data_IF_942622741182
#
_entry.id   IF_942622741182
#
_cell.length_a   1.000
_cell.length_b   1.000
_cell.length_c   1.000
_cell.angle_alpha   90.00
_cell.angle_beta   90.00
_cell.angle_gamma   90.00
#
_symmetry.space_group_name_H-M   'P 1'
#
loop_
_entity.id
_entity.type
_entity.pdbx_description
1 polymer ?
#
# COMPACT_ATOMS: atom_id res chain seq x y z
N UNK A 1 3.90 -18.89 -19.66
CA UNK A 1 2.65 -18.51 -20.04
C UNK A 1 1.66 -17.85 -18.94
N UNK A 2 2.08 -17.66 -18.65
CA UNK A 2 1.17 -16.64 -17.56
C UNK A 2 0.26 -15.79 -18.21
N UNK A 3 -0.13 -16.33 -18.89
CA UNK A 3 -0.84 -15.66 -19.58
C UNK A 3 -2.23 -15.05 -18.30
N UNK A 4 -2.00 -15.65 -17.58
CA UNK A 4 -2.90 -14.96 -16.71
C UNK A 4 -2.57 -13.88 -15.81
N UNK A 5 -1.28 -13.46 -16.03
CA UNK A 5 -0.22 -12.06 -15.25
C UNK A 5 -0.93 -10.89 -15.83
N UNK A 6 -1.56 -10.03 -15.44
CA UNK A 6 -1.95 -8.65 -15.67
C UNK A 6 -0.99 -7.60 -15.26
N UNK A 7 -0.67 -6.90 -16.16
CA UNK A 7 0.57 -5.85 -15.75
C UNK A 7 -0.53 -4.42 -16.12
N UNK A 8 -0.11 -3.73 -15.04
CA UNK A 8 -0.53 -2.30 -14.38
C UNK A 8 0.81 -1.36 -14.64
N UNK A 9 0.61 0.07 -14.91
CA UNK A 9 1.75 0.88 -14.63
C UNK A 9 1.57 1.63 -13.29
N UNK A 10 2.14 0.89 -12.25
CA UNK A 10 2.62 1.01 -10.76
C UNK A 10 2.68 2.43 -10.15
N UNK A 11 1.88 3.09 -10.19
CA UNK A 11 2.31 4.61 -9.94
C UNK A 11 3.43 4.83 -8.52
N UNK A 12 3.55 3.67 -8.01
CA UNK A 12 4.74 4.20 -6.52
C UNK A 12 6.15 4.20 -7.70
N UNK A 13 6.22 2.79 -8.23
CA UNK A 13 7.80 2.16 -9.01
C UNK A 13 7.33 2.52 -10.42
N UNK A 14 6.35 3.82 -10.78
CA UNK A 14 6.10 4.18 -12.15
C UNK A 14 6.78 3.50 -13.32
N UNK A 15 6.42 2.22 -13.42
CA UNK A 15 6.74 1.12 -14.53
C UNK A 15 5.66 0.64 -14.89
N UNK A 16 5.38 -0.17 -15.49
CA UNK A 16 4.50 -1.74 -16.07
C UNK A 16 5.29 -2.79 -15.06
N UNK A 17 4.12 -3.20 -14.18
CA UNK A 17 4.33 -4.79 -12.98
C UNK A 17 3.24 -5.71 -13.18
N UNK A 18 3.77 -6.65 -12.84
CA UNK A 18 2.14 -7.17 -12.42
C UNK A 18 1.71 -6.69 -11.57
N UNK A 19 0.56 -6.99 -11.89
CA UNK A 19 -0.96 -6.60 -11.08
C UNK A 19 -1.34 -6.87 -10.06
N UNK A 20 -2.19 -7.17 -9.14
CA UNK A 20 -2.99 -7.56 -8.05
C UNK A 20 -3.34 -8.70 -8.67
N UNK A 21 -3.70 -9.38 -8.23
CA UNK A 21 -5.09 -10.55 -8.87
C UNK A 21 -6.52 -10.11 -8.55
N UNK A 22 -6.67 -9.49 -7.36
CA UNK A 22 -7.69 -9.31 -6.63
C UNK A 22 -8.08 -7.95 -6.08
N UNK A 23 -8.90 -6.86 -6.25
CA UNK A 23 -8.92 -5.95 -4.92
C UNK A 23 -8.39 -6.44 -4.09
N UNK A 24 -7.54 -5.51 -3.26
CA UNK A 24 -7.21 -5.88 -1.92
C UNK A 24 -8.57 -5.47 -0.49
N UNK A 25 -9.10 -4.39 -1.27
CA UNK A 25 -10.05 -3.88 -0.03
C UNK A 25 -11.46 -3.99 -1.15
N UNK A 26 -12.55 -4.53 -0.08
CA UNK A 26 -13.33 -3.86 -0.65
C UNK A 26 -13.71 -2.07 -1.48
N UNK A 27 -15.29 -1.98 -2.24
CA UNK A 27 -15.20 -1.18 -3.36
C UNK A 27 -14.09 -0.17 -3.68
N UNK A 28 -14.36 0.94 -4.13
CA UNK A 28 -13.85 1.94 -4.89
C UNK A 28 -12.11 1.94 -4.61
N UNK A 29 -12.28 2.39 -3.68
CA UNK A 29 -10.46 2.35 -2.61
C UNK A 29 -10.09 0.78 -2.95
N UNK A 30 -10.37 -0.38 -3.15
CA UNK A 30 -9.59 -1.90 -3.70
C UNK A 30 -9.70 -1.50 -5.06
N UNK A 31 -10.83 -1.04 -5.69
CA UNK A 31 -11.11 -1.33 -7.48
C UNK A 31 -9.50 -0.32 -8.20
N UNK A 32 -9.34 0.99 -6.88
CA UNK A 32 -8.72 2.21 -7.48
C UNK A 32 -7.27 1.63 -7.26
N UNK A 33 -6.69 0.68 -6.07
CA UNK A 33 -5.60 0.44 -6.23
C UNK A 33 -5.01 -1.25 -7.05
N UNK A 34 -6.42 -1.73 -7.30
CA UNK A 34 -5.98 -2.88 -8.16
C UNK A 34 -5.09 -2.12 -9.08
N UNK A 35 -5.81 -0.74 -9.97
CA UNK A 35 -5.67 -0.21 -10.70
C UNK A 35 -4.13 0.39 -11.22
N UNK A 36 -3.87 0.81 -10.20
CA UNK A 36 -2.82 1.73 -10.28
C UNK A 36 -1.84 1.10 -9.20
N UNK A 37 -1.50 0.20 -8.52
CA UNK A 37 -0.50 -0.25 -7.76
C UNK A 37 -0.12 -1.66 -8.11
N UNK A 38 0.88 -2.26 -8.06
CA UNK A 38 1.41 -3.81 -8.55
C UNK A 38 1.67 -4.28 -7.54
N UNK A 39 1.69 -5.63 -8.33
CA UNK A 39 1.55 -6.70 -6.37
C UNK A 39 2.70 -6.43 -5.72
N UNK A 40 4.16 -6.38 -6.34
CA UNK A 40 5.38 -5.99 -5.53
C UNK A 40 5.29 -4.88 -4.65
N UNK A 41 4.02 -3.12 -4.93
CA UNK A 41 3.72 -2.02 -4.31
C UNK A 41 3.06 -2.97 -3.12
N UNK A 42 1.96 -3.69 -3.09
CA UNK A 42 1.13 -3.64 -2.07
C UNK A 42 1.65 -4.55 -1.34
N UNK A 43 2.31 -5.60 -1.62
CA UNK A 43 3.74 -6.53 -0.62
C UNK A 43 4.79 -5.61 0.31
N UNK A 44 5.17 -4.18 0.05
CA UNK A 44 5.86 -3.55 0.52
C UNK A 44 5.06 -2.79 1.21
N UNK A 45 4.01 -2.69 0.76
CA UNK A 45 2.91 -1.70 1.66
C UNK A 45 2.63 -2.63 2.82
N UNK A 46 2.08 -3.97 3.14
CA UNK A 46 1.61 -4.48 3.65
C UNK A 46 2.44 -4.83 5.30
N UNK A 47 4.27 -4.82 4.49
CA UNK A 47 4.80 -5.14 5.36
C UNK A 47 5.17 -4.08 6.10
N UNK A 48 5.06 -2.86 5.36
CA UNK A 48 5.53 -1.08 6.43
C UNK A 48 4.08 -0.74 7.04
N UNK A 49 3.03 -0.93 6.65
CA UNK A 49 1.94 -1.46 7.84
C UNK A 49 1.67 -2.16 9.05
N UNK A 50 1.98 -3.46 8.76
CA UNK A 50 2.13 -4.21 10.10
C UNK A 50 3.35 -3.59 10.81
N UNK A 51 4.39 -3.37 10.32
CA UNK A 51 5.65 -2.77 11.14
C UNK A 51 5.11 -1.41 11.71
N UNK A 52 4.47 -0.42 11.41
CA UNK A 52 3.85 0.93 11.66
C UNK A 52 2.94 0.29 12.80
N UNK A 53 1.93 -0.69 12.67
CA UNK A 53 0.61 -1.12 13.56
C UNK A 53 1.77 -1.81 15.18
N UNK A 54 2.90 -2.24 14.94
CA UNK A 54 3.58 -2.85 15.97
C UNK A 54 4.17 -1.74 16.37
N UNK A 55 4.75 -0.66 15.69
CA UNK A 55 5.33 0.36 16.64
C UNK A 55 4.86 1.32 17.04
N UNK A 56 3.64 2.00 16.91
CA UNK A 56 2.84 2.40 17.11
C UNK A 56 1.77 2.39 18.04
N UNK A 57 1.65 0.37 17.92
CA UNK A 57 0.75 0.01 18.76
C UNK A 57 -1.00 0.59 18.28
N UNK A 58 -1.01 0.34 16.88
CA UNK A 58 -2.27 1.01 16.80
C UNK A 58 -3.47 0.05 16.82
N UNK A 59 -4.54 0.49 17.23
CA UNK A 59 -5.74 -0.50 18.13
C UNK A 59 -6.88 -0.12 16.28
N UNK A 60 -6.61 -1.20 15.31
CA UNK A 60 -7.53 -1.66 14.39
C UNK A 60 -8.61 -1.37 14.51
N UNK A 61 -9.49 -1.52 15.67
CA UNK A 61 -10.34 -1.42 15.82
C UNK A 61 -11.30 0.41 15.59
N UNK A 62 -10.00 0.99 16.15
CA UNK A 62 -10.63 2.43 16.17
C UNK A 62 -10.59 2.63 14.63
N UNK A 63 -11.58 3.65 14.51
CA UNK A 63 -11.70 4.42 13.31
C UNK A 63 -10.90 5.25 12.99
N UNK A 64 -10.51 5.73 13.67
CA UNK A 64 -9.40 6.84 13.29
C UNK A 64 -7.83 6.66 12.87
N UNK A 65 -7.71 5.48 14.03
CA UNK A 65 -6.32 4.69 13.56
C UNK A 65 -6.61 3.76 12.20
N UNK A 66 -7.38 3.61 11.65
CA UNK A 66 -7.64 3.41 10.27
C UNK A 66 -7.34 4.09 9.54
N UNK A 67 -8.06 4.94 9.46
CA UNK A 67 -8.41 6.19 8.66
C UNK A 67 -6.54 7.05 8.32
N UNK A 68 -5.80 7.15 9.08
CA UNK A 68 -4.51 7.55 9.85
C UNK A 68 -3.51 6.78 9.10
N UNK A 69 -3.75 5.13 9.11
CA UNK A 69 -3.09 4.38 8.51
C UNK A 69 -3.69 4.33 6.94
N UNK A 70 -4.81 4.58 6.76
CA UNK A 70 -4.76 4.42 4.85
C UNK A 70 -4.37 5.68 4.48
N UNK A 71 -4.38 7.12 5.37
CA UNK A 71 -3.58 8.39 5.02
C UNK A 71 -1.93 8.13 4.46
N UNK A 72 -1.52 7.50 5.45
CA UNK A 72 0.12 6.84 5.02
C UNK A 72 0.11 6.30 4.06
N UNK A 73 -0.87 5.01 3.59
CA UNK A 73 -0.79 4.02 2.52
C UNK A 73 -1.13 4.93 1.17
N UNK A 74 -1.36 6.22 1.13
CA UNK A 74 -2.00 7.01 0.00
C UNK A 74 -0.34 7.64 -0.32
N UNK A 75 0.12 7.93 0.83
CA UNK A 75 1.20 8.68 1.21
C UNK A 75 2.47 7.80 0.34
N UNK A 76 2.41 6.86 0.58
CA UNK A 76 3.46 5.01 0.80
C UNK A 76 3.48 5.30 -1.18
N UNK A 77 2.12 5.56 -1.74
CA UNK A 77 2.18 4.86 -3.12
C UNK A 77 2.08 6.19 -3.79
N UNK A 78 2.09 7.42 -3.54
CA UNK A 78 1.99 8.46 -4.30
C UNK A 78 3.74 8.79 -4.07
N UNK A 79 4.51 8.26 -2.99
CA UNK A 79 5.59 8.24 -2.94
C UNK A 79 5.59 10.19 -2.42
N UNK A 80 4.75 10.29 -1.64
CA UNK A 80 5.43 11.44 -0.85
C UNK A 80 5.75 11.33 0.76
N UNK A 81 5.84 11.73 1.47
CA UNK A 81 6.58 11.70 2.68
C UNK A 81 5.65 10.71 3.41
N UNK A 82 5.94 10.08 4.26
CA UNK A 82 4.49 9.21 4.88
C UNK A 82 5.64 9.13 6.62
N UNK A 83 4.82 8.50 7.38
CA UNK A 83 5.48 8.22 8.65
C UNK A 83 6.16 7.08 8.74
N UNK A 84 7.58 6.68 9.50
CA UNK A 84 8.50 5.78 9.28
C UNK A 84 8.78 5.31 10.55
N UNK A 85 8.30 4.08 10.57
CA UNK A 85 8.67 2.90 11.98
C UNK A 85 10.16 3.54 12.42
N UNK A 86 10.00 3.71 13.86
CA UNK A 86 11.03 3.62 14.83
C UNK A 86 11.96 4.92 14.51
N UNK A 87 11.11 5.81 14.25
CA UNK A 87 11.59 7.19 13.74
C UNK A 87 13.07 7.13 12.18
N UNK A 88 13.18 5.94 12.09
CA UNK A 88 13.98 5.92 11.09
C UNK A 88 13.86 6.67 10.14
N UNK A 89 14.81 7.57 8.98
CA UNK A 89 14.67 8.36 7.83
C UNK A 89 15.62 7.62 6.73
N UNK A 90 14.91 7.01 5.69
CA UNK A 90 15.88 6.36 4.90
C UNK A 90 16.59 7.72 3.65
N UNK A 91 17.53 7.45 3.41
CA UNK A 91 18.22 8.59 2.51
C UNK A 91 18.16 8.62 1.28
#
# INVERSE_FOLDING_TARGET
TNIMSKKVFCKKFQKEMPSLVIPPMPGPKGQEILENISQEAWDQWKSHQTTLINEKHLDMSNAENRKWLQEQMDKFFNNEDYESPSGFKPL
#
